data_IF_504354428108
#
_entry.id   IF_504354428108
#
_cell.length_a   1.000
_cell.length_b   1.000
_cell.length_c   1.000
_cell.angle_alpha   90.00
_cell.angle_beta   90.00
_cell.angle_gamma   90.00
#
_symmetry.space_group_name_H-M   'P 1'
#
loop_
_entity.id
_entity.type
_entity.pdbx_description
1 polymer ?
#
# COMPACT_ATOMS: atom_id res chain seq x y z
N UNK A 1 -4.56 4.93 -42.94
CA UNK A 1 -3.21 4.84 -42.04
C UNK A 1 -2.68 5.72 -41.03
N UNK A 2 -3.05 5.16 -39.63
CA UNK A 2 -3.00 6.20 -38.44
C UNK A 2 -3.33 5.78 -37.39
N UNK A 3 -3.04 4.50 -36.73
CA UNK A 3 -3.45 3.37 -35.58
C UNK A 3 -3.02 2.86 -35.04
N UNK A 4 -1.60 3.54 -34.89
CA UNK A 4 -0.23 2.51 -34.10
C UNK A 4 0.59 3.45 -33.19
N UNK A 5 0.31 4.50 -32.36
CA UNK A 5 0.62 5.06 -31.51
C UNK A 5 -0.50 5.20 -29.88
N UNK A 6 -0.55 4.31 -29.50
CA UNK A 6 -1.04 4.66 -28.04
C UNK A 6 -1.17 3.36 -27.37
N UNK A 7 0.12 2.47 -27.15
CA UNK A 7 0.39 1.48 -26.62
C UNK A 7 1.84 1.64 -25.83
N UNK A 8 2.48 2.72 -25.33
CA UNK A 8 3.54 2.16 -24.50
C UNK A 8 3.15 3.33 -23.02
N UNK A 9 3.09 3.26 -22.28
CA UNK A 9 3.95 2.93 -20.97
C UNK A 9 3.23 2.52 -19.68
N UNK A 10 2.86 1.79 -20.30
CA UNK A 10 2.14 0.62 -18.77
C UNK A 10 3.16 -0.88 -18.85
N UNK A 11 4.86 -0.69 -18.49
CA UNK A 11 5.55 -1.28 -18.18
C UNK A 11 5.41 -1.84 -16.69
N UNK A 12 4.34 -3.08 -16.51
CA UNK A 12 4.02 -3.03 -15.18
C UNK A 12 4.92 -4.65 -15.20
N UNK A 13 6.06 -4.51 -14.51
CA UNK A 13 7.04 -5.25 -14.35
C UNK A 13 5.96 -6.44 -13.76
N UNK A 14 6.50 -8.07 -14.13
CA UNK A 14 5.80 -9.02 -14.09
C UNK A 14 5.58 -9.47 -12.56
N UNK A 15 4.73 -9.82 -12.37
CA UNK A 15 4.26 -10.00 -10.70
C UNK A 15 5.89 -11.08 -10.41
N UNK A 16 6.17 -10.54 -9.37
CA UNK A 16 7.29 -11.73 -8.47
C UNK A 16 6.87 -13.14 -8.77
N UNK A 17 7.63 -13.80 -9.39
CA UNK A 17 7.56 -15.41 -9.25
C UNK A 17 7.68 -15.99 -7.67
N UNK A 18 7.27 -17.12 -7.77
CA UNK A 18 6.81 -17.88 -5.87
C UNK A 18 7.97 -17.81 -5.13
N UNK A 19 9.26 -17.69 -6.06
CA UNK A 19 10.59 -18.26 -5.58
C UNK A 19 10.98 -16.52 -5.00
N UNK A 20 10.71 -15.56 -6.07
CA UNK A 20 10.90 -14.53 -5.89
C UNK A 20 10.43 -13.98 -4.20
N UNK A 21 9.14 -13.98 -4.12
CA UNK A 21 8.33 -14.13 -3.37
C UNK A 21 8.98 -14.04 -1.89
N UNK A 22 9.20 -15.41 -1.78
CA UNK A 22 10.05 -16.23 -0.71
C UNK A 22 11.05 -15.38 -0.35
N UNK A 23 11.52 -14.96 -1.44
CA UNK A 23 13.11 -14.02 -1.47
C UNK A 23 12.47 -12.94 -0.12
N UNK A 24 11.58 -12.54 -0.64
CA UNK A 24 11.14 -10.61 -0.66
C UNK A 24 10.67 -11.08 0.94
N UNK A 25 10.01 -12.26 1.18
CA UNK A 25 9.14 -12.74 2.75
C UNK A 25 11.13 -12.07 3.78
N UNK A 26 11.27 -13.10 3.16
CA UNK A 26 12.65 -13.36 4.02
C UNK A 26 13.73 -12.38 3.99
N UNK A 27 13.56 -11.25 3.29
CA UNK A 27 13.45 -9.46 3.65
C UNK A 27 13.15 -9.06 4.86
N UNK A 28 11.80 -9.31 4.91
CA UNK A 28 11.00 -8.62 5.92
C UNK A 28 11.08 -9.02 7.42
N UNK A 29 11.49 -10.59 6.92
CA UNK A 29 11.62 -11.19 8.75
C UNK A 29 12.91 -11.30 9.01
N UNK A 30 13.76 -10.56 8.32
CA UNK A 30 15.46 -10.22 8.34
C UNK A 30 14.90 -8.55 9.07
N UNK A 31 14.16 -7.83 8.74
CA UNK A 31 13.49 -6.65 8.80
C UNK A 31 12.81 -6.53 10.23
N UNK A 32 12.09 -7.49 10.74
CA UNK A 32 11.39 -7.95 11.74
C UNK A 32 12.35 -8.10 12.71
N UNK A 33 13.69 -8.93 12.66
CA UNK A 33 14.62 -9.45 13.65
C UNK A 33 15.67 -8.78 14.19
N UNK A 34 15.98 -7.38 13.41
CA UNK A 34 16.51 -6.22 14.44
C UNK A 34 17.25 -5.13 12.99
N UNK A 35 17.08 -5.52 11.84
CA UNK A 35 16.93 -4.38 10.70
C UNK A 35 18.46 -3.99 10.12
N UNK A 36 19.46 -3.48 11.32
CA UNK A 36 20.63 -3.26 10.77
C UNK A 36 21.24 -4.39 9.58
N UNK A 37 20.89 -5.28 9.24
CA UNK A 37 21.64 -6.63 8.98
C UNK A 37 20.88 -6.67 7.73
N UNK A 38 20.45 -6.01 7.09
CA UNK A 38 19.88 -6.54 5.47
C UNK A 38 20.76 -6.55 4.53
N UNK A 39 21.76 -6.99 4.60
CA UNK A 39 22.54 -7.65 3.71
C UNK A 39 22.28 -8.40 2.18
N UNK A 40 22.80 -8.17 1.13
CA UNK A 40 22.65 -9.67 -0.50
C UNK A 40 22.77 -10.93 0.39
N UNK A 41 24.81 -10.65 1.20
CA UNK A 41 24.73 -12.34 2.03
C UNK A 41 23.97 -12.69 3.07
N UNK A 42 22.74 -12.17 4.06
CA UNK A 42 22.35 -12.62 4.94
C UNK A 42 20.95 -13.09 4.06
N UNK A 43 20.65 -12.06 3.53
CA UNK A 43 19.30 -12.64 2.27
C UNK A 43 19.57 -13.94 1.61
N UNK A 44 20.55 -14.19 1.11
CA UNK A 44 21.09 -15.04 0.44
C UNK A 44 21.39 -15.70 1.07
N UNK A 45 21.40 -16.37 2.32
CA UNK A 45 21.46 -17.41 3.46
C UNK A 45 19.98 -17.85 4.28
N UNK A 46 19.41 -16.88 4.45
CA UNK A 46 18.34 -16.48 5.01
C UNK A 46 16.81 -17.50 3.97
N UNK A 47 17.13 -16.78 2.58
CA UNK A 47 16.17 -17.87 1.21
C UNK A 47 16.73 -18.71 0.99
N UNK A 48 17.90 -19.32 0.91
CA UNK A 48 18.87 -20.32 0.72
C UNK A 48 19.31 -20.14 -0.90
N UNK A 49 19.64 -19.57 -1.56
CA UNK A 49 19.17 -18.92 -2.81
C UNK A 49 20.98 -18.06 -2.93
N UNK A 50 22.20 -18.05 -4.35
CA UNK A 50 23.28 -17.49 -4.01
C UNK A 50 22.96 -15.74 -4.07
N UNK A 51 24.52 -15.17 -3.45
CA UNK A 51 24.33 -13.84 -4.16
C UNK A 51 24.17 -13.17 -5.44
N UNK A 52 24.62 -14.49 -6.75
CA UNK A 52 24.45 -13.98 -8.04
C UNK A 52 22.88 -14.03 -8.48
N UNK A 53 22.19 -14.75 -8.02
CA UNK A 53 20.66 -14.94 -8.06
C UNK A 53 19.93 -13.69 -7.51
N UNK A 54 20.55 -13.11 -6.53
CA UNK A 54 19.63 -11.99 -5.78
C UNK A 54 19.62 -10.93 -6.87
N UNK A 55 21.45 -10.84 -7.29
CA UNK A 55 21.81 -9.84 -8.14
C UNK A 55 21.32 -9.77 -9.31
N UNK A 56 20.63 -11.07 -10.11
CA UNK A 56 20.27 -11.26 -11.57
C UNK A 56 18.82 -10.43 -11.38
N UNK A 57 18.09 -10.91 -10.01
CA UNK A 57 17.07 -10.90 -10.05
C UNK A 57 16.48 -9.00 -9.61
N UNK A 58 17.09 -8.41 -8.43
CA UNK A 58 17.44 -7.37 -8.18
C UNK A 58 18.54 -6.36 -8.33
N UNK A 59 19.55 -6.62 -9.10
CA UNK A 59 20.07 -5.22 -9.19
C UNK A 59 21.22 -5.46 -7.93
N UNK A 60 21.17 -4.94 -7.12
CA UNK A 60 21.36 -4.37 -5.72
C UNK A 60 20.59 -4.24 -4.49
N UNK A 61 21.22 -3.79 -3.74
CA UNK A 61 20.88 -3.92 -2.35
C UNK A 61 19.56 -3.08 -2.30
N UNK A 62 19.61 -1.75 -3.14
CA UNK A 62 18.48 -1.01 -2.91
C UNK A 62 17.41 -1.34 -4.06
N UNK A 63 17.39 -2.36 -5.24
CA UNK A 63 16.87 -2.89 -6.02
C UNK A 63 15.94 -3.79 -5.09
N UNK A 64 16.31 -4.36 -4.45
CA UNK A 64 15.96 -5.85 -3.45
C UNK A 64 15.10 -4.70 -2.43
N UNK A 65 15.70 -3.91 -2.04
CA UNK A 65 13.91 -3.14 -1.40
C UNK A 65 13.03 -2.38 -1.51
N UNK A 66 13.73 -2.10 -3.21
CA UNK A 66 12.22 -1.67 -3.86
C UNK A 66 11.25 -2.96 -3.75
N UNK A 67 12.08 -3.79 -4.33
CA UNK A 67 11.14 -5.10 -4.83
C UNK A 67 10.44 -5.55 -3.30
N UNK A 68 11.28 -5.31 -2.05
CA UNK A 68 10.42 -5.83 -1.19
C UNK A 68 9.43 -4.57 -0.96
N UNK A 69 9.69 -3.24 -0.64
CA UNK A 69 8.32 -2.67 -0.31
C UNK A 69 7.00 -2.58 -1.13
N UNK A 70 7.67 -2.58 -2.86
CA UNK A 70 6.28 -3.22 -3.41
C UNK A 70 5.48 -4.74 -3.57
N UNK A 71 6.04 -5.71 -2.81
CA UNK A 71 5.54 -6.48 -2.47
C UNK A 71 4.62 -6.43 -1.35
N UNK A 72 5.14 -5.68 -0.52
CA UNK A 72 4.41 -5.36 0.84
C UNK A 72 3.39 -4.64 0.67
N UNK A 73 3.29 -3.50 -0.21
CA UNK A 73 2.37 -2.66 -0.50
C UNK A 73 1.85 -3.37 -1.62
N UNK A 74 1.55 -4.32 -2.14
CA UNK A 74 0.43 -5.11 -3.47
C UNK A 74 -0.20 -5.97 -2.37
N UNK A 75 0.56 -6.39 -1.30
CA UNK A 75 -1.38 -6.97 -0.07
C UNK A 75 -1.96 -5.76 -0.12
N UNK A 76 -1.80 -4.49 -0.39
CA UNK A 76 -3.39 -3.69 -0.24
C UNK A 76 -4.16 -3.48 -1.69
N UNK A 77 -5.47 -3.95 -1.66
CA UNK A 77 -6.12 -4.12 -3.00
C UNK A 77 -6.87 -2.87 -3.30
N UNK A 78 -6.87 -2.52 -4.17
CA UNK A 78 -7.62 -1.52 -4.85
C UNK A 78 -9.18 -1.93 -4.75
N UNK A 79 -9.66 -3.02 -4.57
CA UNK A 79 -11.09 -3.76 -5.33
C UNK A 79 -10.59 -3.59 -7.11
N UNK A 80 -11.57 -4.67 -7.62
CA UNK A 80 -12.01 -5.06 -8.80
C UNK A 80 -13.47 -4.30 -8.70
N UNK A 81 -13.30 -3.04 -9.50
CA UNK A 81 -14.70 -2.43 -10.26
C UNK A 81 -14.94 -1.72 -11.43
N UNK A 82 -16.31 -2.55 -11.92
CA UNK A 82 -16.59 -2.52 -13.52
C UNK A 82 -16.46 -0.88 -13.28
N UNK A 83 -16.33 0.01 -14.13
CA UNK A 83 -16.09 1.29 -14.55
C UNK A 83 -17.92 1.53 -14.74
N UNK A 84 -18.27 1.28 -15.78
CA UNK A 84 -19.10 1.14 -16.55
C UNK A 84 -20.66 1.03 -15.75
N UNK A 85 -20.35 0.44 -14.55
CA UNK A 85 -21.39 0.25 -13.87
C UNK A 85 -21.08 0.41 -11.96
N UNK A 86 -20.41 1.39 -11.52
CA UNK A 86 -20.32 1.91 -10.17
C UNK A 86 -21.47 2.45 -9.60
N UNK A 87 -21.84 1.97 -8.83
CA UNK A 87 -22.74 1.94 -8.12
C UNK A 87 -21.95 2.77 -6.77
N UNK A 88 -23.41 3.03 -5.51
CA UNK A 88 -22.90 3.55 -4.36
C UNK A 88 -22.66 2.38 -3.98
N UNK A 89 -22.94 1.41 -3.67
CA UNK A 89 -22.75 0.03 -2.63
C UNK A 89 -21.43 -0.73 -3.15
N UNK A 90 -21.38 -0.87 -4.78
CA UNK A 90 -19.83 -1.20 -5.00
C UNK A 90 -18.69 -0.25 -5.28
N UNK A 91 -19.19 0.94 -4.61
CA UNK A 91 -17.95 2.15 -4.69
C UNK A 91 -17.74 1.61 -3.11
N UNK A 92 -18.65 1.79 -2.03
CA UNK A 92 -18.90 1.15 -0.70
C UNK A 92 -17.94 0.31 -0.21
N UNK A 93 -18.19 -0.76 -0.92
CA UNK A 93 -17.51 -2.10 -0.81
C UNK A 93 -16.03 -2.57 -1.41
N UNK A 94 -15.77 -1.42 -2.47
CA UNK A 94 -14.36 -1.33 -2.88
C UNK A 94 -13.44 -0.61 -2.08
N UNK A 95 -14.34 0.46 -1.32
CA UNK A 95 -13.41 1.59 0.10
C UNK A 95 -12.84 0.90 1.06
N UNK A 96 -14.23 -0.07 1.44
CA UNK A 96 -13.84 -0.74 2.64
C UNK A 96 -13.36 -1.95 2.33
N UNK A 97 -12.74 -2.48 1.30
CA UNK A 97 -11.80 -3.50 1.04
C UNK A 97 -10.24 -3.10 1.22
N UNK A 98 -10.63 -1.88 0.66
CA UNK A 98 -9.06 -1.17 0.19
C UNK A 98 -8.51 -0.89 1.94
N UNK A 99 -9.54 -0.06 2.87
CA UNK A 99 -9.06 -0.11 4.16
C UNK A 99 -8.76 -0.71 4.50
N UNK A 100 -9.90 -1.62 4.46
CA UNK A 100 -9.51 -2.99 5.65
C UNK A 100 -8.13 -3.39 4.92
N UNK A 101 -7.62 -3.88 4.33
CA UNK A 101 -6.63 -4.94 3.68
C UNK A 101 -5.34 -3.38 3.93
N UNK A 102 -5.56 -2.19 4.00
CA UNK A 102 -4.60 -0.95 4.72
C UNK A 102 -4.15 -1.26 5.65
N UNK A 103 -5.67 -1.12 6.29
CA UNK A 103 -5.20 -1.02 8.23
C UNK A 103 -4.40 -2.36 8.44
N UNK A 104 -4.56 -3.90 7.74
CA UNK A 104 -3.93 -5.33 7.94
C UNK A 104 -2.49 -4.85 7.79
N UNK A 105 -2.29 -4.32 6.24
CA UNK A 105 -0.91 -4.05 5.90
C UNK A 105 -0.13 -3.13 6.88
N UNK A 106 -0.71 -2.10 7.74
CA UNK A 106 0.17 -1.38 8.27
C UNK A 106 0.00 -1.88 9.58
N UNK A 107 -0.95 -2.41 10.35
CA UNK A 107 -0.10 -3.02 11.72
C UNK A 107 0.08 -4.40 11.53
N UNK A 108 0.72 -5.09 10.51
CA UNK A 108 1.45 -5.83 10.27
C UNK A 108 2.77 -6.05 10.83
N UNK A 109 3.34 -7.32 11.61
CA UNK A 109 4.70 -6.86 12.22
C UNK A 109 6.11 -6.81 11.26
N UNK A 110 6.10 -7.07 9.98
CA UNK A 110 6.10 -6.85 9.03
C UNK A 110 6.67 -5.47 8.56
N UNK A 111 5.66 -4.89 8.38
CA UNK A 111 5.32 -3.40 7.74
C UNK A 111 5.63 -2.50 9.27
N UNK A 112 5.39 -2.61 10.47
CA UNK A 112 6.12 -1.88 11.86
C UNK A 112 7.37 -1.91 11.66
N UNK A 113 8.41 -3.18 11.27
CA UNK A 113 9.79 -3.15 11.37
C UNK A 113 9.93 -2.75 10.10
N UNK A 114 9.92 -2.66 9.16
CA UNK A 114 10.78 -2.10 8.17
C UNK A 114 10.12 -0.47 8.37
N UNK A 115 9.27 0.24 8.74
CA UNK A 115 8.92 1.54 9.04
C UNK A 115 10.01 1.99 9.89
N UNK A 116 10.13 1.31 11.27
CA UNK A 116 11.07 1.65 12.09
C UNK A 116 12.22 1.30 11.28
N UNK A 117 12.74 1.04 10.96
CA UNK A 117 14.19 0.63 10.03
C UNK A 117 14.32 2.31 9.09
N UNK A 118 13.12 2.11 8.13
CA UNK A 118 13.60 3.01 7.45
C UNK A 118 12.97 4.47 8.11
N UNK A 119 12.65 4.86 9.44
CA UNK A 119 12.64 6.00 10.49
C UNK A 119 13.83 6.28 11.10
N UNK A 120 14.81 5.53 11.20
CA UNK A 120 15.89 5.13 12.29
C UNK A 120 16.41 5.52 11.26
N UNK A 121 16.51 5.36 10.17
CA UNK A 121 17.71 5.30 8.62
C UNK A 121 17.25 6.98 8.13
N UNK A 122 16.13 7.12 8.26
CA UNK A 122 15.81 8.82 7.37
C UNK A 122 16.95 10.09 8.02
N UNK A 123 17.23 9.89 9.19
CA UNK A 123 18.55 11.24 9.41
C UNK A 123 19.72 11.05 8.55
N UNK A 124 20.04 9.72 8.15
CA UNK A 124 21.24 9.30 8.20
C UNK A 124 21.53 9.26 6.69
N UNK A 125 22.82 9.76 6.08
CA UNK A 125 23.10 10.09 4.68
C UNK A 125 23.05 8.52 3.58
N UNK A 126 23.43 7.78 4.58
CA UNK A 126 23.80 6.00 3.94
C UNK A 126 22.39 5.39 3.44
N UNK A 127 21.14 5.05 3.76
CA UNK A 127 20.31 4.59 3.43
C UNK A 127 19.04 5.24 2.19
N UNK A 128 19.08 4.78 1.17
CA UNK A 128 17.16 5.34 0.49
C UNK A 128 16.17 4.84 0.76
N UNK A 129 16.36 4.15 2.22
CA UNK A 129 15.11 3.08 2.35
C UNK A 129 13.85 3.98 2.72
N UNK A 130 13.92 5.15 3.51
CA UNK A 130 12.88 6.42 3.66
C UNK A 130 12.28 6.39 2.49
N UNK A 131 12.89 6.82 1.70
CA UNK A 131 12.47 7.52 0.10
C UNK A 131 12.19 6.54 -0.46
N UNK A 132 12.24 4.87 -0.81
CA UNK A 132 11.59 3.96 -1.06
C UNK A 132 10.43 3.44 -0.76
N UNK A 133 10.59 3.46 0.62
CA UNK A 133 8.97 3.30 1.41
C UNK A 133 7.98 4.50 1.35
N UNK A 134 8.45 5.55 1.28
CA UNK A 134 7.38 6.89 0.59
C UNK A 134 7.31 6.70 -0.76
N UNK A 135 7.94 6.72 -1.66
CA UNK A 135 7.92 6.14 -3.42
C UNK A 135 6.72 4.75 -3.56
N UNK A 136 7.50 3.58 -3.00
CA UNK A 136 6.93 2.15 -3.42
C UNK A 136 5.40 1.55 -2.47
N UNK A 137 5.71 2.67 -1.67
CA UNK A 137 4.80 2.48 -0.39
C UNK A 137 3.56 3.72 -0.50
N UNK A 138 3.89 4.69 0.36
CA UNK A 138 2.55 5.60 0.43
C UNK A 138 2.15 6.33 -0.79
N UNK A 139 2.81 6.71 -1.62
CA UNK A 139 2.67 7.15 -2.81
C UNK A 139 1.76 6.18 -3.87
N UNK A 140 2.80 4.65 -4.12
CA UNK A 140 2.17 3.95 -4.73
C UNK A 140 0.98 3.49 -4.49
N UNK A 141 0.49 3.62 -2.99
CA UNK A 141 -0.83 2.96 -3.27
C UNK A 141 -2.00 4.47 -3.09
N UNK A 142 -1.76 5.77 -3.44
CA UNK A 142 -2.72 6.70 -3.39
C UNK A 142 -2.95 6.21 -4.78
N UNK A 143 -2.23 5.99 -5.73
CA UNK A 143 -1.82 6.06 -7.43
C UNK A 143 -2.77 4.73 -7.77
N UNK A 144 -2.90 3.48 -7.13
CA UNK A 144 -4.05 2.23 -7.08
C UNK A 144 -5.70 3.24 -7.33
N UNK A 145 -5.62 3.82 -5.46
CA UNK A 145 -7.24 4.59 -5.28
C UNK A 145 -7.64 5.13 -6.03
N UNK A 146 -6.77 5.90 -6.47
CA UNK A 146 -7.28 7.50 -7.65
C UNK A 146 -7.58 7.04 -8.95
N UNK A 147 -7.64 5.97 -9.17
CA UNK A 147 -9.00 5.81 -10.46
C UNK A 147 -10.20 5.17 -9.96
N UNK A 148 -10.22 4.50 -8.89
CA UNK A 148 -11.81 4.54 -8.66
C UNK A 148 -12.47 5.52 -7.87
N UNK A 149 -11.51 6.79 -7.12
CA UNK A 149 -11.94 8.13 -6.80
C UNK A 149 -12.67 9.01 -8.06
N UNK A 150 -11.70 8.99 -9.07
CA UNK A 150 -12.07 9.74 -10.10
C UNK A 150 -12.96 9.13 -11.35
N UNK A 151 -13.09 7.89 -10.97
CA UNK A 151 -14.85 6.58 -11.28
C UNK A 151 -15.84 7.65 -10.87
N UNK A 152 -15.89 7.34 -9.40
CA UNK A 152 -17.22 7.56 -8.66
C UNK A 152 -17.48 8.90 -8.58
N UNK A 153 -16.33 10.31 -8.90
CA UNK A 153 -16.57 11.45 -9.37
C UNK A 153 -17.15 11.48 -10.49
N UNK A 154 -16.70 10.86 -11.62
CA UNK A 154 -17.68 10.61 -12.69
C UNK A 154 -18.99 10.27 -12.87
N UNK A 155 -19.45 9.24 -11.76
CA UNK A 155 -20.71 9.05 -11.84
C UNK A 155 -21.55 9.60 -10.80
N UNK A 156 -20.84 11.04 -10.39
CA UNK A 156 -21.48 11.84 -9.33
C UNK A 156 -21.52 11.19 -7.79
N UNK A 157 -21.23 10.12 -7.58
CA UNK A 157 -21.47 9.35 -6.63
C UNK A 157 -20.43 9.92 -5.10
N UNK A 158 -19.17 10.76 -5.96
CA UNK A 158 -18.61 11.98 -4.85
C UNK A 158 -18.05 13.10 -5.69
N UNK A 159 -18.05 13.69 -4.89
CA UNK A 159 -17.54 15.30 -5.50
C UNK A 159 -16.66 16.16 -4.76
N UNK A 160 -15.30 16.42 -5.75
CA UNK A 160 -14.16 16.80 -5.14
C UNK A 160 -13.75 17.74 -6.13
N UNK A 161 -12.41 18.66 -5.88
CA UNK A 161 -12.20 19.27 -6.79
C UNK A 161 -10.83 18.56 -7.37
N UNK A 162 -10.30 17.85 -6.37
CA UNK A 162 -8.61 17.11 -6.56
C UNK A 162 -8.35 15.76 -5.65
N UNK A 163 -8.19 14.70 -6.78
CA UNK A 163 -7.88 13.35 -6.77
C UNK A 163 -7.07 13.06 -5.24
N UNK A 164 -5.78 13.74 -5.20
CA UNK A 164 -5.01 13.45 -4.07
C UNK A 164 -5.40 14.26 -2.83
N UNK A 165 -5.87 15.58 -2.79
CA UNK A 165 -6.64 15.81 -1.34
C UNK A 165 -7.76 14.88 -0.90
N UNK A 166 -8.66 14.55 -2.23
CA UNK A 166 -9.89 13.37 -1.48
C UNK A 166 -9.36 12.17 -0.88
N UNK A 167 -7.97 11.53 -2.02
CA UNK A 167 -7.23 10.85 -1.43
C UNK A 167 -6.66 10.90 0.53
N UNK A 168 -5.94 11.84 0.70
CA UNK A 168 -5.30 12.17 1.63
C UNK A 168 -6.14 12.31 2.97
N UNK A 169 -7.59 12.91 2.17
CA UNK A 169 -8.54 12.61 3.63
C UNK A 169 -9.06 11.04 3.80
N UNK A 170 -8.89 10.53 3.05
CA UNK A 170 -9.80 8.95 2.91
C UNK A 170 -8.51 7.98 4.05
N UNK A 171 -6.85 8.69 3.39
CA UNK A 171 -6.23 8.22 4.03
C UNK A 171 -5.92 8.72 5.66
N UNK A 172 -5.92 9.92 6.09
CA UNK A 172 -6.59 10.18 7.23
C UNK A 172 -7.86 9.48 8.23
N UNK A 173 -8.41 9.54 7.52
CA UNK A 173 -9.97 8.70 8.17
C UNK A 173 -9.89 6.86 8.11
N UNK A 174 -9.04 6.48 7.61
CA UNK A 174 -8.67 5.33 7.53
C UNK A 174 -7.82 4.85 8.86
N UNK A 175 -6.52 5.66 9.00
CA UNK A 175 -4.85 5.73 9.59
C UNK A 175 -5.58 5.73 10.92
N UNK A 176 -6.05 7.23 11.06
CA UNK A 176 -6.23 7.94 11.75
C UNK A 176 -4.80 7.98 12.89
N UNK A 177 -4.52 7.03 13.85
CA UNK A 177 -3.15 7.56 15.02
C UNK A 177 -2.61 6.13 15.31
N UNK A 178 -3.05 4.86 14.13
CA UNK A 178 -2.85 3.57 14.38
C UNK A 178 -1.20 3.49 14.04
N UNK A 179 -0.84 3.97 12.98
CA UNK A 179 0.87 4.00 12.11
C UNK A 179 1.19 4.26 13.47
N UNK A 180 0.85 5.43 14.13
CA UNK A 180 2.01 6.52 14.87
C UNK A 180 1.68 5.31 16.45
N UNK A 181 1.02 5.12 16.48
CA UNK A 181 0.91 4.05 17.87
C UNK A 181 1.76 3.08 17.63
N UNK A 182 1.58 1.88 16.47
CA UNK A 182 2.32 0.41 16.68
C UNK A 182 3.37 0.92 16.28
N UNK A 183 4.17 1.69 15.71
CA UNK A 183 5.63 2.45 15.47
C UNK A 183 6.03 2.74 17.06
N UNK A 184 5.48 3.38 17.62
CA UNK A 184 5.88 3.99 19.02
C UNK A 184 6.20 2.89 19.91
N UNK A 185 5.34 1.33 19.69
CA UNK A 185 5.18 0.31 20.54
C UNK A 185 4.04 -0.44 21.02
N UNK A 186 3.25 0.53 20.81
CA UNK A 186 1.67 0.61 21.99
C UNK A 186 0.93 -1.14 21.71
N UNK A 187 1.45 -1.79 22.84
CA UNK A 187 0.92 -2.87 23.41
C UNK A 187 -0.17 -3.32 23.54
N UNK A 188 -1.21 -2.21 23.56
CA UNK A 188 -2.60 -1.98 23.76
C UNK A 188 -3.13 -2.74 22.57
N UNK A 189 -2.62 -1.63 21.16
CA UNK A 189 -2.92 -1.94 19.79
C UNK A 189 -3.25 -3.09 19.28
N UNK A 190 -4.07 -3.85 19.27
CA UNK A 190 -4.48 -5.15 18.32
C UNK A 190 -5.57 -5.02 17.71
N UNK A 191 -5.27 -4.95 16.91
CA UNK A 191 -6.65 -4.85 15.18
C UNK A 191 -6.97 -6.16 15.25
N UNK A 192 -8.34 -6.68 15.50
CA UNK A 192 -8.73 -7.97 15.17
C UNK A 192 -8.87 -7.95 14.22
N UNK A 193 -9.56 -9.04 13.30
CA UNK A 193 -10.15 -9.02 11.88
C UNK A 193 -11.42 -7.90 11.75
N UNK A 194 -12.44 -8.12 12.91
CA UNK A 194 -13.44 -7.55 13.31
C UNK A 194 -13.10 -6.40 13.39
N UNK A 195 -12.50 -5.48 14.35
CA UNK A 195 -11.45 -3.84 14.80
C UNK A 195 -11.44 -3.62 13.02
N UNK A 196 -10.38 -4.47 12.53
CA UNK A 196 -10.18 -3.88 10.82
C UNK A 196 -11.49 -3.79 10.17
N UNK A 197 -12.11 -4.35 10.25
CA UNK A 197 -13.63 -4.58 9.30
C UNK A 197 -14.51 -3.35 9.71
N UNK A 198 -14.87 -3.21 11.33
CA UNK A 198 -15.49 -1.94 11.20
C UNK A 198 -14.76 -0.77 12.05
N UNK A 199 -13.19 -0.74 11.62
CA UNK A 199 -12.69 0.54 11.47
C UNK A 199 -12.51 0.93 9.82
N UNK A 200 -12.39 0.48 9.20
CA UNK A 200 -12.91 0.60 7.18
C UNK A 200 -14.22 1.30 7.15
N UNK A 201 -15.44 0.11 7.59
CA UNK A 201 -16.63 0.93 7.35
C UNK A 201 -17.22 2.01 7.46
N UNK A 202 -16.84 2.87 9.14
CA UNK A 202 -16.53 3.70 9.63
C UNK A 202 -15.92 4.57 8.64
N UNK A 203 -14.43 4.57 8.43
CA UNK A 203 -13.83 5.14 7.69
C UNK A 203 -14.35 5.56 6.19
N UNK A 204 -14.95 4.67 5.57
CA UNK A 204 -15.58 5.03 4.59
C UNK A 204 -16.74 5.66 4.88
N UNK A 205 -17.85 5.12 5.88
CA UNK A 205 -19.07 6.17 6.20
C UNK A 205 -18.76 7.62 6.23
N UNK A 206 -17.85 7.44 6.48
CA UNK A 206 -17.54 9.32 7.22
C UNK A 206 -16.57 9.98 5.79
N UNK A 207 -15.99 9.47 4.57
CA UNK A 207 -15.68 9.36 3.57
C UNK A 207 -16.94 10.08 2.58
N UNK A 208 -17.35 8.96 2.37
CA UNK A 208 -18.63 9.21 1.32
C UNK A 208 -19.71 10.45 2.17
N UNK A 209 -19.82 10.99 3.52
CA UNK A 209 -20.53 11.75 3.88
C UNK A 209 -19.96 12.96 3.45
N UNK A 210 -18.11 13.30 3.85
CA UNK A 210 -18.03 14.13 3.99
C UNK A 210 -17.65 14.89 1.96
N UNK A 211 -17.77 13.70 1.31
CA UNK A 211 -17.95 13.93 -0.40
C UNK A 211 -19.00 13.90 -1.00
N UNK A 212 -20.10 13.33 -0.02
CA UNK A 212 -21.20 13.12 -1.05
C UNK A 212 -21.30 14.07 -2.30
N UNK A 213 -21.51 13.36 -3.45
CA UNK A 213 -22.21 13.54 -4.93
C UNK A 213 -23.42 14.04 -4.98
N UNK A 214 -23.77 14.42 -6.40
CA UNK A 214 -25.27 14.68 -6.33
C UNK A 214 -26.02 13.62 -6.94
N UNK A 215 -25.34 12.58 -7.00
CA UNK A 215 -26.13 10.91 -7.40
C UNK A 215 -25.85 9.92 -5.85
N UNK A 216 -25.32 10.34 -4.96
CA UNK A 216 -25.11 9.45 -3.52
C UNK A 216 -26.34 9.85 -3.36
N UNK A 217 -26.68 8.23 -2.03
CA UNK A 217 -27.66 8.29 -1.99
C UNK A 217 -28.34 9.10 -0.94
N UNK A 218 -29.80 9.03 -0.72
CA UNK A 218 -30.17 10.07 0.40
C UNK A 218 -29.42 9.67 1.58
N UNK A 219 -29.40 10.89 2.48
CA UNK A 219 -28.83 10.72 4.07
C UNK A 219 -30.47 10.25 4.52
N UNK A 220 -30.16 9.17 5.50
CA UNK A 220 -31.06 8.48 6.59
C UNK A 220 -31.13 9.44 7.54
#
# INVERSE_FOLDING_TARGET
>A
MQDAADRSDEAGEDPPSSRQRQVLDAVLDLLAEGGDAVTMSAVAQRASCSKETLYKWFGDRDGLLTATVRWQASKVKAGSFDKPRLDANALQASLEEFAATWLKVISSPTSIALNRVAIGQAAGAKSNLGQIVLANGRFAIGERLKPLLEAARKAGLLAFEDSETAFRTFFGLVGRDVQIRVLLGDQSLRLSAREIAADAARAVQQFMRLYAGPQAPARD
#
